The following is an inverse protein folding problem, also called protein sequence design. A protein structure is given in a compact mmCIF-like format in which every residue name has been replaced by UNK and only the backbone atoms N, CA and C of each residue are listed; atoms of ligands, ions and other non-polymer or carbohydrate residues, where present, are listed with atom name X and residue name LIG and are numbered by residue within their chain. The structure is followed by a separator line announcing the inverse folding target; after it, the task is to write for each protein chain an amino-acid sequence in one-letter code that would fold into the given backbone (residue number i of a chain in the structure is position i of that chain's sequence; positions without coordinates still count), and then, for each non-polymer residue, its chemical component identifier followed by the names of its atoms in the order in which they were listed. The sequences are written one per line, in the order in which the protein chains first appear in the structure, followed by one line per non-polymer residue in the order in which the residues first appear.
data_IF_018105951046
#
_entry.id   IF_018105951046
#
_cell.length_a   1.000
_cell.length_b   1.000
_cell.length_c   1.000
_cell.angle_alpha   90.00
_cell.angle_beta   90.00
_cell.angle_gamma   90.00
#
_symmetry.space_group_name_H-M   'P 1'
#
loop_
_entity.id
_entity.type
_entity.pdbx_description
1 polymer ?
#
# COMPACT_ATOMS: atom_id res chain seq x y z
N UNK A 1 19.48 -7.38 -6.62
CA UNK A 1 18.30 -6.04 -6.71
C UNK A 1 19.07 -5.66 -8.04
N UNK A 2 17.59 -5.08 -8.48
CA UNK A 2 17.77 -4.24 -9.60
C UNK A 2 16.61 -2.72 -9.27
N UNK A 3 17.48 -1.97 -9.07
CA UNK A 3 16.64 -0.36 -9.23
C UNK A 3 17.29 0.61 -10.03
N UNK A 4 15.91 0.82 -11.13
CA UNK A 4 15.14 -0.19 -11.17
C UNK A 4 14.93 -0.78 -12.75
N UNK A 5 13.47 -1.57 -12.74
CA UNK A 5 13.27 -2.57 -13.96
C UNK A 5 13.25 -1.57 -15.22
N UNK A 6 12.45 -0.19 -15.13
CA UNK A 6 12.67 0.86 -15.99
C UNK A 6 13.82 1.17 -16.79
N UNK A 7 15.02 0.81 -16.11
CA UNK A 7 16.45 1.34 -16.41
C UNK A 7 17.28 0.34 -17.24
N UNK A 8 16.84 -1.23 -17.03
CA UNK A 8 17.01 -2.29 -17.83
C UNK A 8 16.53 -2.02 -19.17
N UNK A 9 17.39 -2.70 -20.45
CA UNK A 9 17.09 -2.68 -21.29
C UNK A 9 17.53 -3.60 -22.12
N UNK A 10 16.69 -4.12 -23.20
CA UNK A 10 17.14 -5.32 -24.11
C UNK A 10 17.38 -4.87 -25.68
N UNK A 11 18.34 -5.23 -26.33
CA UNK A 11 19.00 -4.37 -27.63
C UNK A 11 18.36 -5.61 -28.87
N UNK A 12 17.79 -6.25 -28.38
CA UNK A 12 16.60 -6.94 -28.77
C UNK A 12 15.34 -6.42 -29.66
N UNK A 13 14.70 -4.75 -29.18
CA UNK A 13 13.92 -4.51 -29.21
C UNK A 13 14.28 -2.75 -29.31
N UNK A 14 13.25 -2.25 -30.64
CA UNK A 14 13.54 -1.13 -30.97
C UNK A 14 12.78 0.42 -30.28
N UNK A 15 12.14 -0.68 -29.18
CA UNK A 15 11.69 0.87 -28.43
C UNK A 15 12.37 0.98 -27.22
N UNK A 16 11.93 2.37 -26.54
CA UNK A 16 12.72 3.25 -25.53
C UNK A 16 12.80 2.43 -24.26
N UNK A 17 13.96 2.52 -23.63
CA UNK A 17 13.97 1.71 -22.24
C UNK A 17 12.99 2.41 -21.17
N UNK A 18 12.50 1.50 -20.44
CA UNK A 18 11.50 1.86 -19.29
C UNK A 18 10.07 1.89 -20.13
N UNK A 19 9.83 1.52 -21.35
CA UNK A 19 8.46 1.20 -21.79
C UNK A 19 7.98 -0.29 -21.41
N UNK A 20 6.72 -0.83 -22.07
CA UNK A 20 6.23 -1.66 -21.38
C UNK A 20 6.78 -3.13 -22.20
N UNK A 21 6.98 -3.01 -23.73
CA UNK A 21 7.72 -3.80 -24.14
C UNK A 21 8.80 -3.96 -23.58
N UNK A 22 10.02 -3.05 -23.19
CA UNK A 22 11.06 -3.29 -22.60
C UNK A 22 11.33 -4.17 -21.42
N UNK A 23 10.26 -3.20 -20.42
CA UNK A 23 10.04 -4.12 -18.94
C UNK A 23 9.47 -5.09 -19.03
N UNK A 24 8.65 -5.90 -19.74
CA UNK A 24 8.50 -7.05 -20.14
C UNK A 24 9.20 -7.96 -20.51
N UNK A 25 10.01 -7.76 -21.35
CA UNK A 25 11.20 -8.65 -22.20
C UNK A 25 12.68 -8.68 -21.03
N UNK A 26 12.64 -7.84 -20.50
CA UNK A 26 13.85 -7.84 -19.71
C UNK A 26 13.16 -8.37 -17.92
N UNK A 27 11.94 -8.86 -17.59
CA UNK A 27 11.42 -8.84 -16.49
C UNK A 27 11.51 -10.70 -17.05
N UNK A 28 11.10 -11.00 -18.05
CA UNK A 28 11.33 -12.50 -18.85
C UNK A 28 12.43 -12.82 -18.74
N UNK A 29 13.65 -12.35 -19.21
CA UNK A 29 14.72 -12.58 -19.09
C UNK A 29 15.55 -13.08 -17.68
N UNK A 30 15.21 -11.99 -16.64
CA UNK A 30 15.77 -12.18 -15.46
C UNK A 30 14.95 -12.73 -14.53
N UNK A 31 13.52 -13.32 -14.54
CA UNK A 31 12.64 -14.31 -13.97
C UNK A 31 13.36 -15.85 -14.79
N UNK A 32 14.03 -16.12 -16.11
CA UNK A 32 13.84 -17.43 -16.40
C UNK A 32 15.30 -17.61 -15.96
N UNK A 33 16.43 -16.37 -15.98
CA UNK A 33 17.87 -16.53 -15.17
C UNK A 33 17.27 -17.13 -13.88
N UNK A 34 16.75 -16.60 -12.82
CA UNK A 34 16.19 -16.52 -11.69
C UNK A 34 15.98 -17.87 -10.93
N UNK A 35 15.29 -18.50 -12.28
CA UNK A 35 14.56 -19.97 -12.48
C UNK A 35 15.93 -21.19 -12.63
N UNK A 36 16.86 -20.41 -13.81
CA UNK A 36 17.91 -21.53 -14.08
C UNK A 36 18.84 -21.89 -12.56
N UNK A 37 19.53 -20.63 -12.32
CA UNK A 37 20.03 -20.36 -11.25
C UNK A 37 20.12 -20.58 -9.56
N UNK A 38 18.60 -20.61 -9.41
CA UNK A 38 18.46 -20.82 -8.29
C UNK A 38 18.26 -19.77 -7.29
N UNK A 39 18.58 -18.29 -7.84
CA UNK A 39 18.76 -17.04 -7.69
C UNK A 39 17.69 -16.45 -7.42
N UNK A 40 17.46 -15.84 -6.18
CA UNK A 40 16.33 -14.75 -5.56
C UNK A 40 16.85 -13.22 -6.62
N UNK A 41 15.74 -12.77 -7.33
CA UNK A 41 15.73 -11.43 -8.08
C UNK A 41 14.82 -10.72 -7.64
N UNK A 42 15.37 -9.45 -6.67
CA UNK A 42 14.28 -8.23 -6.32
C UNK A 42 14.30 -7.59 -7.57
N UNK A 43 12.98 -6.94 -8.06
CA UNK A 43 13.16 -6.02 -9.10
C UNK A 43 12.20 -4.92 -8.30
N UNK A 44 12.92 -3.57 -8.19
CA UNK A 44 12.65 -2.34 -7.92
C UNK A 44 11.95 -1.36 -8.95
N UNK A 45 10.62 -1.47 -8.98
CA UNK A 45 9.60 -0.70 -10.07
C UNK A 45 8.83 0.54 -9.33
N UNK A 46 8.87 1.79 -10.34
CA UNK A 46 8.45 2.82 -9.87
C UNK A 46 6.65 2.67 -10.14
N UNK A 47 6.03 3.53 -9.26
CA UNK A 47 4.75 3.73 -9.83
C UNK A 47 4.40 5.30 -9.62
N UNK A 48 3.66 5.24 -11.21
CA UNK A 48 3.54 7.26 -11.33
C UNK A 48 2.39 6.96 -10.45
N UNK A 49 1.64 8.60 -10.06
CA UNK A 49 1.20 9.45 -9.20
C UNK A 49 -0.50 9.43 -9.78
N UNK A 50 -0.61 8.96 -11.31
CA UNK A 50 -2.22 8.34 -11.25
C UNK A 50 -2.21 6.92 -12.09
N UNK A 51 -1.54 5.77 -11.03
CA UNK A 51 -1.54 4.39 -10.86
C UNK A 51 -1.62 3.96 -12.29
N UNK A 52 -1.52 4.39 -13.07
CA UNK A 52 -1.50 3.93 -14.60
C UNK A 52 0.56 3.50 -14.94
N UNK A 53 0.54 2.63 -14.37
CA UNK A 53 2.20 2.34 -15.06
C UNK A 53 1.76 1.23 -16.00
N UNK A 54 2.93 1.37 -16.84
CA UNK A 54 2.84 0.79 -18.25
C UNK A 54 3.84 -0.58 -17.45
N UNK A 55 4.27 -0.55 -16.75
CA UNK A 55 5.41 -1.59 -15.39
C UNK A 55 4.71 -2.16 -14.74
N UNK A 56 4.52 -1.90 -13.73
CA UNK A 56 4.11 -3.14 -12.34
C UNK A 56 3.04 -4.43 -12.94
N UNK A 57 1.93 -3.77 -13.31
CA UNK A 57 1.24 -4.49 -13.80
C UNK A 57 1.05 -6.01 -14.59
N UNK A 58 2.35 -5.72 -15.50
CA UNK A 58 2.49 -6.24 -16.55
C UNK A 58 3.33 -7.66 -15.69
N UNK A 59 4.29 -7.00 -14.37
CA UNK A 59 5.22 -7.53 -13.86
C UNK A 59 4.46 -8.55 -12.58
N UNK A 60 3.53 -8.29 -12.11
CA UNK A 60 2.24 -9.14 -11.59
C UNK A 60 2.44 -10.40 -11.40
N UNK A 61 2.21 -10.76 -13.27
CA UNK A 61 1.71 -12.14 -13.58
C UNK A 61 2.99 -12.75 -13.65
N UNK A 62 4.11 -12.04 -13.86
CA UNK A 62 5.34 -12.46 -13.86
C UNK A 62 6.29 -13.03 -12.57
N UNK A 63 6.48 -12.26 -11.83
CA UNK A 63 6.79 -12.80 -10.85
C UNK A 63 6.39 -13.37 -9.14
N UNK A 64 6.99 -13.79 -8.48
CA UNK A 64 6.54 -15.13 -7.53
C UNK A 64 5.85 -14.38 -6.36
N UNK A 65 6.38 -13.01 -6.23
CA UNK A 65 5.56 -12.25 -4.80
C UNK A 65 5.58 -10.79 -5.54
N UNK A 66 5.10 -10.00 -5.06
CA UNK A 66 4.70 -8.46 -5.45
C UNK A 66 4.64 -7.81 -4.24
N UNK A 67 5.07 -6.96 -3.85
CA UNK A 67 5.00 -5.76 -2.44
C UNK A 67 5.15 -4.76 -2.64
N UNK A 68 3.75 -4.05 -2.41
CA UNK A 68 3.69 -2.86 -2.60
C UNK A 68 4.48 -1.48 -1.33
N UNK A 69 5.21 -0.50 -1.52
CA UNK A 69 5.56 -0.04 -0.51
C UNK A 69 4.95 1.77 -0.74
N UNK A 70 3.99 1.71 0.62
CA UNK A 70 3.14 2.95 0.55
C UNK A 70 3.76 3.56 1.65
N UNK A 71 3.58 5.43 1.21
CA UNK A 71 3.51 6.11 2.42
C UNK A 71 3.28 7.97 1.88
N UNK A 72 3.14 8.35 2.86
CA UNK A 72 2.54 9.74 2.37
C UNK A 72 4.31 10.50 2.29
N UNK A 73 4.05 11.81 1.60
CA UNK A 73 5.09 12.62 2.10
C UNK A 73 5.84 13.40 3.28
N UNK A 74 4.32 13.32 3.78
CA UNK A 74 4.55 14.14 4.79
C UNK A 74 4.65 13.03 6.24
N UNK A 75 4.41 11.53 6.09
CA UNK A 75 4.32 10.64 7.68
C UNK A 75 5.92 9.96 7.64
N UNK A 76 6.44 9.92 8.54
CA UNK A 76 7.57 9.27 8.69
C UNK A 76 6.96 7.81 8.82
N UNK A 77 5.95 7.62 8.93
CA UNK A 77 6.01 5.81 8.03
C UNK A 77 5.76 5.41 6.78
N UNK A 78 5.96 4.30 6.79
CA UNK A 78 5.59 3.44 5.60
C UNK A 78 5.18 2.22 5.71
N UNK A 79 4.55 1.69 4.66
CA UNK A 79 3.48 0.18 4.57
C UNK A 79 3.98 -0.54 3.74
N UNK A 80 4.55 -1.41 3.92
CA UNK A 80 5.14 -3.03 3.05
C UNK A 80 3.82 -3.02 2.91
N UNK A 81 2.86 -3.62 1.79
CA UNK A 81 1.81 -4.68 1.55
C UNK A 81 2.14 -5.58 0.93
N UNK A 82 2.38 -6.99 1.17
CA UNK A 82 2.05 -8.00 0.13
C UNK A 82 0.46 -7.98 -0.71
N UNK A 83 0.81 -7.60 -1.64
CA UNK A 83 -0.43 -7.93 -3.14
C UNK A 83 -0.70 -9.12 -3.49
N UNK A 84 0.78 -10.12 -3.75
CA UNK A 84 0.95 -11.37 -4.70
C UNK A 84 1.85 -12.09 -3.66
N UNK A 85 1.83 -12.96 -3.31
CA UNK A 85 2.63 -13.93 -2.53
C UNK A 85 2.02 -15.09 -2.93
N UNK A 86 3.02 -16.59 -4.08
CA UNK A 86 2.82 -17.99 -4.43
C UNK A 86 3.46 -18.67 -2.98
N UNK A 87 3.94 -18.25 -1.77
CA UNK A 87 4.61 -18.91 -0.76
C UNK A 87 3.69 -18.63 0.48
N UNK A 88 2.71 -17.91 0.50
CA UNK A 88 2.32 -17.74 1.93
C UNK A 88 0.74 -16.49 1.50
N UNK A 89 0.62 -16.14 2.43
CA UNK A 89 -0.66 -15.20 2.43
C UNK A 89 -0.34 -13.83 1.73
N UNK A 90 -1.58 -13.00 1.16
CA UNK A 90 -1.58 -11.90 0.47
C UNK A 90 -2.09 -11.19 1.55
N UNK A 91 -2.01 -9.64 1.08
CA UNK A 91 -3.13 -8.94 2.60
C UNK A 91 -2.20 -8.22 3.58
N UNK A 92 -0.89 -9.10 3.87
CA UNK A 92 0.01 -9.15 5.17
C UNK A 92 0.34 -7.51 4.68
N UNK A 93 0.70 -7.02 6.01
CA UNK A 93 1.47 -5.58 6.18
C UNK A 93 2.31 -5.62 7.04
N UNK A 94 3.76 -4.71 6.65
CA UNK A 94 4.38 -4.33 7.66
C UNK A 94 4.90 -2.68 8.09
N UNK A 95 4.70 -2.11 8.96
CA UNK A 95 4.89 -0.99 9.20
C UNK A 95 6.51 -0.51 9.55
N UNK A 96 6.56 0.63 8.91
CA UNK A 96 7.92 0.95 8.85
C UNK A 96 8.23 2.05 9.64
N UNK A 97 9.02 3.03 10.30
CA UNK A 97 9.11 4.39 10.36
C UNK A 97 10.45 4.53 10.23
N UNK A 98 10.15 5.72 9.40
CA UNK A 98 11.57 6.44 8.69
C UNK A 98 12.73 6.91 9.99
N UNK A 99 14.08 6.50 10.25
CA UNK A 99 15.21 7.20 10.78
C UNK A 99 16.28 7.85 10.02
N UNK A 100 17.21 7.93 10.66
CA UNK A 100 18.84 8.35 9.95
C UNK A 100 19.21 7.76 9.59
N UNK A 101 19.06 6.49 9.98
CA UNK A 101 19.68 5.24 9.48
C UNK A 101 19.10 4.15 8.37
N UNK A 102 18.02 5.01 8.02
CA UNK A 102 17.12 4.15 7.47
C UNK A 102 15.40 3.34 8.15
N UNK A 103 15.08 2.71 7.52
CA UNK A 103 13.59 2.41 7.82
C UNK A 103 14.10 1.31 9.03
N UNK A 104 13.15 1.70 10.23
CA UNK A 104 12.94 0.65 11.52
C UNK A 104 12.05 0.18 11.64
N UNK A 105 11.60 -0.88 11.60
CA UNK A 105 10.61 -1.70 12.13
C UNK A 105 9.55 -1.42 13.56
N UNK A 106 8.23 -1.60 12.88
CA UNK A 106 7.21 -1.17 14.12
C UNK A 106 6.73 -2.10 14.68
N UNK A 107 6.63 -2.82 15.30
CA UNK A 107 6.47 -4.08 15.91
C UNK A 107 5.11 -3.84 16.57
N UNK A 108 4.43 -2.46 17.11
CA UNK A 108 2.85 -2.51 17.02
C UNK A 108 2.46 -1.39 16.52
N UNK A 109 1.93 -1.38 15.00
CA UNK A 109 1.10 -0.59 14.70
C UNK A 109 0.09 0.08 15.40
N UNK A 110 -0.59 -0.72 15.79
CA UNK A 110 -2.17 -0.25 16.99
C UNK A 110 -1.30 1.00 18.12
N UNK A 111 -0.13 1.13 18.27
CA UNK A 111 0.35 2.21 19.24
C UNK A 111 0.49 3.46 18.17
N UNK A 112 0.47 3.80 16.81
CA UNK A 112 0.52 4.98 16.17
C UNK A 112 -0.27 5.37 15.96
N UNK A 113 -1.20 4.47 15.49
CA UNK A 113 -2.73 4.63 15.14
C UNK A 113 -3.19 5.41 16.66
N UNK A 114 -3.29 4.92 18.03
CA UNK A 114 -3.69 5.43 19.40
C UNK A 114 -2.20 6.63 19.56
N UNK A 115 -1.58 6.81 18.77
CA UNK A 115 -0.51 8.23 19.67
C UNK A 115 -1.55 9.48 19.98
N UNK A 116 -2.31 9.64 19.56
CA UNK A 116 -2.95 10.88 19.96
C UNK A 116 -4.26 10.30 20.85
N UNK A 117 -4.31 9.21 21.19
CA UNK A 117 -5.78 8.94 21.95
C UNK A 117 -5.38 8.90 23.91
N UNK A 118 -4.61 9.99 23.95
CA UNK A 118 -3.93 10.17 25.02
C UNK A 118 -5.10 10.49 26.38
N UNK A 119 -5.92 11.17 26.10
CA UNK A 119 -7.59 10.96 26.52
C UNK A 119 -8.45 11.05 25.80
N UNK A 120 -9.67 10.56 26.62
CA UNK A 120 -10.70 9.89 26.78
C UNK A 120 -11.88 11.62 26.08
N UNK A 121 -12.02 11.61 24.46
CA UNK A 121 -12.63 12.68 24.41
C UNK A 121 -14.51 12.18 23.70
N UNK A 122 -15.26 12.75 23.62
CA UNK A 122 -16.07 12.79 23.36
C UNK A 122 -16.39 13.01 21.46
N UNK A 123 -17.16 11.18 21.20
CA UNK A 123 -17.09 11.40 19.55
C UNK A 123 -15.98 10.67 19.38
N UNK A 124 -14.89 10.14 19.58
CA UNK A 124 -13.33 9.33 19.97
C UNK A 124 -13.88 7.80 20.45
N UNK A 125 -13.72 6.82 19.61
CA UNK A 125 -13.68 5.37 19.86
C UNK A 125 -12.57 4.68 19.10
N UNK A 126 -12.14 3.95 20.29
CA UNK A 126 -11.03 2.91 19.50
C UNK A 126 -11.67 1.58 18.96
N UNK A 127 -11.46 1.47 17.50
CA UNK A 127 -12.26 0.26 17.20
C UNK A 127 -11.04 -1.10 16.81
N UNK A 128 -11.33 -2.48 16.82
CA UNK A 128 -10.67 -3.34 16.16
C UNK A 128 -10.92 -3.39 14.75
N UNK A 129 -9.94 -3.55 13.70
CA UNK A 129 -10.10 -3.92 12.31
C UNK A 129 -8.96 -4.94 11.92
N UNK A 130 -8.82 -5.29 10.91
CA UNK A 130 -8.02 -6.26 11.05
C UNK A 130 -7.37 -6.19 9.40
N UNK A 131 -6.43 -6.18 9.01
CA UNK A 131 -5.70 -6.50 8.04
C UNK A 131 -4.46 -7.13 7.72
N UNK A 132 -5.27 -7.97 6.28
CA UNK A 132 -4.75 -9.65 6.72
C UNK A 132 -5.09 -10.58 7.86
N UNK A 133 -4.16 -11.12 8.14
CA UNK A 133 -4.39 -12.10 9.58
C UNK A 133 -3.98 -11.29 11.09
N UNK A 134 -3.44 -9.67 10.68
CA UNK A 134 -3.16 -9.14 12.06
C UNK A 134 -4.59 -7.84 12.10
N UNK A 135 -4.58 -8.22 13.67
CA UNK A 135 -5.79 -7.34 14.15
C UNK A 135 -5.01 -5.80 14.45
N UNK A 136 -5.60 -5.00 14.29
CA UNK A 136 -4.72 -3.21 13.90
C UNK A 136 -6.17 -2.71 15.17
N UNK A 137 -5.68 -1.80 15.84
CA UNK A 137 -6.67 -0.75 16.85
C UNK A 137 -6.37 0.48 16.16
N UNK A 138 -7.63 1.03 15.59
CA UNK A 138 -7.75 2.20 14.61
C UNK A 138 -8.45 2.79 15.77
N UNK A 139 -8.35 4.70 15.38
CA UNK A 139 -9.12 5.83 16.45
C UNK A 139 -10.12 5.91 15.02
N UNK A 140 -11.57 5.46 15.57
CA UNK A 140 -12.50 6.43 14.56
C UNK A 140 -13.25 7.54 15.81
N UNK A 141 -13.33 8.64 14.77
CA UNK A 141 -13.89 10.12 15.34
C UNK A 141 -14.51 10.20 14.71
N UNK A 142 -15.98 11.13 15.35
CA UNK A 142 -17.35 11.50 14.64
C UNK A 142 -17.44 13.07 15.58
N UNK A 143 -17.59 14.00 14.81
CA UNK A 143 -17.97 15.07 14.90
C UNK A 143 -19.10 15.74 14.47
N UNK A 144 -20.38 15.85 15.95
CA UNK A 144 -21.50 16.00 15.12
C UNK A 144 -22.03 17.39 15.77
N UNK A 145 -22.50 18.43 15.03
CA UNK A 145 -22.83 19.57 15.56
C UNK A 145 -23.95 20.28 14.53
N UNK A 146 -25.02 21.33 14.98
CA UNK A 146 -26.12 21.80 14.70
C UNK A 146 -25.80 22.14 13.37
N UNK A 147 -26.77 21.82 12.08
CA UNK A 147 -26.89 22.29 11.26
C UNK A 147 -27.82 23.48 10.63
N UNK A 148 -28.00 24.68 10.65
CA UNK A 148 -28.46 25.71 10.22
C UNK A 148 -29.33 25.04 8.54
N UNK A 149 -28.76 24.49 7.81
CA UNK A 149 -28.87 24.27 6.64
C UNK A 149 -30.09 23.26 6.41
N UNK A 150 -31.30 23.29 5.41
CA UNK A 150 -32.28 22.77 5.31
C UNK A 150 -31.87 21.22 5.10
N UNK A 151 -30.72 21.10 4.49
CA UNK A 151 -29.70 19.64 4.28
C UNK A 151 -28.50 19.27 5.16
N UNK A 152 -28.44 18.38 6.01
CA UNK A 152 -27.51 18.84 7.21
C UNK A 152 -26.38 17.84 6.20
N UNK A 153 -25.40 18.50 6.05
CA UNK A 153 -23.95 18.05 5.42
C UNK A 153 -23.17 16.99 6.11
N UNK A 154 -23.34 15.35 5.62
CA UNK A 154 -22.26 14.76 6.39
C UNK A 154 -20.91 14.33 5.08
N UNK A 155 -19.93 14.41 6.24
CA UNK A 155 -18.36 14.28 5.29
C UNK A 155 -18.28 12.78 6.26
N UNK A 156 -17.11 12.23 5.06
CA UNK A 156 -16.73 11.38 5.94
C UNK A 156 -15.34 10.97 5.05
N UNK A 157 -14.24 10.52 6.18
CA UNK A 157 -12.46 10.58 5.60
C UNK A 157 -12.71 9.23 6.15
N UNK A 158 -11.06 8.20 5.15
CA UNK A 158 -11.54 7.24 5.33
C UNK A 158 -12.67 5.82 5.27
N UNK A 159 -13.30 6.45 5.26
CA UNK A 159 -15.19 5.49 5.32
C UNK A 159 -15.72 5.97 3.74
N UNK A 160 -16.64 4.63 3.43
CA UNK A 160 -17.17 5.03 1.99
C UNK A 160 -18.66 5.92 2.68
N UNK A 161 -18.94 6.63 2.18
CA UNK A 161 -20.30 7.36 2.09
C UNK A 161 -21.09 6.80 2.26
N UNK A 162 -21.53 5.63 1.23
CA UNK A 162 -22.61 5.56 0.59
C UNK A 162 -23.28 4.56 1.73
N UNK A 163 -22.21 3.59 2.20
CA UNK A 163 -21.92 2.70 3.31
C UNK A 163 -22.43 3.09 5.08
N UNK A 164 -22.35 4.29 5.04
CA UNK A 164 -22.83 5.19 6.29
C UNK A 164 -24.35 6.15 6.35
N UNK A 165 -24.15 6.17 4.72
CA UNK A 165 -25.88 6.82 4.74
C UNK A 165 -26.75 5.32 4.77
N UNK A 166 -26.54 4.47 4.20
CA UNK A 166 -27.25 3.32 4.01
C UNK A 166 -27.59 2.76 5.84
N UNK A 167 -26.09 2.38 6.32
CA UNK A 167 -26.29 2.35 7.98
C UNK A 167 -27.06 3.20 8.61
N UNK A 168 -26.94 4.68 8.36
CA UNK A 168 -27.83 5.65 8.89
C UNK A 168 -29.40 5.39 8.82
N UNK A 169 -29.79 4.80 7.70
CA UNK A 169 -31.34 4.62 7.37
C UNK A 169 -31.61 3.76 7.95
N UNK A 170 -31.00 2.97 8.40
CA UNK A 170 -31.73 1.79 9.88
C UNK A 170 -31.40 1.56 10.93
N UNK A 171 -30.65 2.35 11.56
CA UNK A 171 -30.46 2.73 12.59
C UNK A 171 -31.65 4.30 13.32
#
# INVERSE_FOLDING_TARGET
VIDSIQTVYSEQLTSAPGSVAQVRECAAHLTRAAKASGTAIVLVGHVTKEGGIAGPRVLEHMVDAVLYFEGDSGSRFRVLRAFKNRFGAVNELGVFAMADKGLKEVPNPSAIFLSGHSQSAPGSVVLVTREGTRPLLVEVQALVDQSPMPNPRRVTLGLEQNRLAMLLAVM
#
